data_IF_889369900852
#
_entry.id   IF_889369900852
#
_cell.length_a   1.000
_cell.length_b   1.000
_cell.length_c   1.000
_cell.angle_alpha   90.00
_cell.angle_beta   90.00
_cell.angle_gamma   90.00
#
_symmetry.space_group_name_H-M   'P 1'
#
loop_
_entity.id
_entity.type
_entity.pdbx_description
1 polymer ?
2 non-polymer ?
3 non-polymer ?
4 non-polymer ?
5 non-polymer ?
6 water ?
#
# COMPACT_ATOMS: atom_id res chain seq x y z
N UNK A 2 1.97 17.43 9.43
CA UNK A 2 2.32 16.42 8.36
C UNK A 2 2.06 15.06 8.97
N UNK A 3 2.01 14.04 8.13
CA UNK A 3 1.76 12.69 8.60
C UNK A 3 2.96 12.09 9.32
N UNK A 4 2.71 11.33 10.38
CA UNK A 4 3.75 10.62 11.13
C UNK A 4 3.47 9.13 10.95
N UNK A 5 4.50 8.36 10.62
CA UNK A 5 4.31 6.93 10.43
C UNK A 5 4.30 6.25 11.78
N UNK A 6 3.23 5.50 12.04
CA UNK A 6 3.07 4.79 13.28
C UNK A 6 3.79 3.43 13.19
N UNK A 7 4.24 2.95 14.34
CA UNK A 7 5.02 1.72 14.37
C UNK A 7 4.40 0.65 15.25
N UNK A 8 4.90 -0.56 15.08
CA UNK A 8 4.35 -1.77 15.72
C UNK A 8 4.22 -1.51 17.24
N UNK A 9 3.05 -1.79 17.76
CA UNK A 9 2.69 -1.40 19.12
C UNK A 9 1.46 -0.50 19.07
N UNK A 10 1.33 0.28 18.00
CA UNK A 10 0.17 1.11 17.84
C UNK A 10 -1.01 0.27 17.39
N UNK A 11 -2.11 0.35 18.14
CA UNK A 11 -3.32 -0.42 17.79
C UNK A 11 -3.91 -0.05 16.42
N UNK A 12 -3.67 1.15 15.93
CA UNK A 12 -4.18 1.58 14.60
C UNK A 12 -3.70 0.68 13.47
N UNK A 13 -2.54 0.05 13.66
CA UNK A 13 -2.01 -0.89 12.71
C UNK A 13 -2.73 -2.22 12.65
N UNK A 14 -3.54 -2.52 13.65
CA UNK A 14 -4.24 -3.79 13.75
C UNK A 14 -5.76 -3.66 13.57
N UNK A 15 -6.27 -2.44 13.56
CA UNK A 15 -7.70 -2.14 13.29
C UNK A 15 -7.85 -2.16 11.80
N UNK A 16 -8.87 -2.83 11.27
CA UNK A 16 -9.05 -2.92 9.83
C UNK A 16 -9.55 -1.56 9.33
N UNK A 17 -9.24 -1.24 8.10
CA UNK A 17 -9.61 0.05 7.55
C UNK A 17 -10.95 -0.02 6.81
N UNK A 18 -11.62 1.12 6.81
CA UNK A 18 -12.98 1.24 6.26
C UNK A 18 -12.98 1.66 4.81
N UNK A 19 -13.93 1.10 4.08
CA UNK A 19 -14.20 1.52 2.72
C UNK A 19 -14.44 3.03 2.68
N UNK A 20 -14.00 3.65 1.60
CA UNK A 20 -14.04 5.11 1.40
C UNK A 20 -15.11 5.49 0.36
N UNK A 21 -15.90 6.52 0.67
CA UNK A 21 -16.70 7.18 -0.32
C UNK A 21 -15.82 8.26 -0.96
N UNK A 22 -15.46 8.08 -2.23
CA UNK A 22 -14.45 8.93 -2.87
C UNK A 22 -14.85 10.43 -2.87
N UNK A 23 -13.97 11.26 -2.35
CA UNK A 23 -14.10 12.73 -2.26
C UNK A 23 -12.80 13.25 -2.86
N UNK A 24 -12.89 13.85 -4.05
CA UNK A 24 -11.71 14.22 -4.81
C UNK A 24 -10.79 15.17 -4.07
N UNK A 25 -11.34 16.21 -3.45
CA UNK A 25 -10.49 17.13 -2.70
C UNK A 25 -9.87 16.49 -1.46
N UNK A 26 -10.64 15.64 -0.74
CA UNK A 26 -10.10 14.92 0.41
C UNK A 26 -8.92 14.06 -0.02
N UNK A 27 -9.15 13.32 -1.12
CA UNK A 27 -8.12 12.38 -1.56
C UNK A 27 -6.89 13.06 -2.12
N UNK A 28 -7.07 14.21 -2.75
CA UNK A 28 -5.91 14.95 -3.28
C UNK A 28 -4.94 15.36 -2.19
N UNK A 29 -5.48 15.89 -1.12
CA UNK A 29 -4.71 16.30 0.06
C UNK A 29 -4.09 15.12 0.78
N UNK A 30 -4.86 14.05 0.94
CA UNK A 30 -4.33 12.83 1.58
C UNK A 30 -3.19 12.23 0.76
N UNK A 31 -3.38 12.19 -0.56
CA UNK A 31 -2.35 11.74 -1.46
C UNK A 31 -1.09 12.55 -1.30
N UNK A 32 -1.22 13.88 -1.34
CA UNK A 32 -0.03 14.71 -1.23
C UNK A 32 0.74 14.38 0.08
N UNK A 33 0.00 14.32 1.19
CA UNK A 33 0.64 14.04 2.48
C UNK A 33 1.25 12.61 2.58
N UNK A 34 0.55 11.60 2.04
CA UNK A 34 1.03 10.23 2.07
C UNK A 34 2.29 10.10 1.24
N UNK A 35 2.31 10.70 0.05
CA UNK A 35 3.49 10.64 -0.79
C UNK A 35 4.68 11.28 -0.07
N UNK A 36 4.45 12.44 0.55
CA UNK A 36 5.50 13.14 1.26
C UNK A 36 6.08 12.23 2.36
N UNK A 37 5.21 11.58 3.15
CA UNK A 37 5.66 10.67 4.22
C UNK A 37 6.39 9.45 3.68
N UNK A 38 5.87 8.88 2.60
CA UNK A 38 6.51 7.73 1.97
C UNK A 38 7.89 8.08 1.51
N UNK A 39 8.03 9.11 0.68
CA UNK A 39 9.35 9.44 0.09
C UNK A 39 10.36 9.91 1.12
N UNK A 40 9.89 10.62 2.16
CA UNK A 40 10.75 11.14 3.21
C UNK A 40 11.47 10.00 3.95
N UNK A 41 10.83 8.84 3.99
CA UNK A 41 11.38 7.65 4.66
C UNK A 41 11.86 6.59 3.67
N UNK A 42 12.10 6.99 2.41
CA UNK A 42 12.60 6.07 1.37
C UNK A 42 11.71 4.82 1.11
N UNK A 43 10.40 4.99 1.28
CA UNK A 43 9.50 3.92 1.04
C UNK A 43 9.03 3.90 -0.39
N UNK A 44 8.45 2.76 -0.77
CA UNK A 44 7.93 2.58 -2.12
C UNK A 44 6.44 2.27 -2.18
N UNK A 45 5.82 2.27 -1.00
CA UNK A 45 4.38 2.21 -0.85
C UNK A 45 4.01 2.72 0.54
N UNK A 46 2.73 3.01 0.73
CA UNK A 46 2.20 3.41 2.02
C UNK A 46 0.71 3.19 2.10
N UNK A 47 0.23 2.84 3.29
CA UNK A 47 -1.19 2.62 3.52
C UNK A 47 -1.67 3.59 4.58
N UNK A 48 -2.88 4.12 4.39
CA UNK A 48 -3.41 5.09 5.32
C UNK A 48 -3.37 4.70 6.83
N UNK A 49 -3.68 3.44 7.18
CA UNK A 49 -3.57 3.10 8.63
C UNK A 49 -2.18 3.30 9.22
N UNK A 50 -1.13 3.27 8.40
CA UNK A 50 0.23 3.52 8.90
C UNK A 50 0.44 4.94 9.39
N UNK A 51 -0.45 5.84 8.98
CA UNK A 51 -0.38 7.23 9.49
C UNK A 51 -1.59 7.55 10.39
N UNK A 52 -2.24 6.49 10.90
CA UNK A 52 -3.34 6.66 11.84
C UNK A 52 -4.71 6.95 11.20
N UNK A 53 -4.85 6.70 9.89
CA UNK A 53 -6.10 6.96 9.20
C UNK A 53 -6.67 5.62 8.67
N UNK A 54 -7.70 5.09 9.36
CA UNK A 54 -8.09 3.70 9.10
C UNK A 54 -9.15 3.67 8.01
N UNK A 55 -8.68 4.08 6.83
CA UNK A 55 -9.47 4.15 5.61
C UNK A 55 -8.68 3.41 4.52
N UNK A 56 -9.41 2.81 3.58
CA UNK A 56 -8.81 1.92 2.59
C UNK A 56 -8.20 2.73 1.43
N UNK A 57 -7.02 3.27 1.69
CA UNK A 57 -6.33 4.15 0.75
C UNK A 57 -4.84 3.78 0.81
N UNK A 58 -4.26 3.52 -0.34
CA UNK A 58 -2.83 3.20 -0.45
C UNK A 58 -2.20 4.10 -1.55
N UNK A 59 -0.89 4.32 -1.42
CA UNK A 59 -0.08 4.91 -2.46
C UNK A 59 1.01 3.92 -2.83
N UNK A 60 1.35 3.90 -4.12
CA UNK A 60 2.38 3.00 -4.67
C UNK A 60 3.32 3.81 -5.56
N UNK A 61 4.58 3.84 -5.15
CA UNK A 61 5.58 4.56 -5.93
C UNK A 61 5.77 3.98 -7.32
N UNK A 62 5.97 4.87 -8.29
CA UNK A 62 6.46 4.45 -9.60
C UNK A 62 7.37 5.54 -10.16
N UNK A 63 8.41 5.86 -9.41
CA UNK A 63 9.37 6.88 -9.79
C UNK A 63 10.24 6.30 -10.91
N UNK A 64 10.53 7.11 -11.94
CA UNK A 64 11.38 6.68 -13.05
C UNK A 64 12.40 7.75 -13.39
N UNK A 65 13.47 7.36 -14.09
CA UNK A 65 14.46 8.33 -14.56
C UNK A 65 13.79 9.24 -15.60
N UNK A 66 12.96 8.64 -16.47
CA UNK A 66 12.27 9.37 -17.58
C UNK A 66 11.29 10.46 -17.08
N UNK A 67 10.44 10.14 -16.10
CA UNK A 67 9.37 11.06 -15.65
C UNK A 67 9.55 11.66 -14.26
N UNK A 68 10.49 11.13 -13.48
CA UNK A 68 10.74 11.60 -12.15
C UNK A 68 9.79 10.94 -11.14
N UNK A 69 9.60 11.63 -10.01
CA UNK A 69 8.79 11.13 -8.92
C UNK A 69 7.34 11.06 -9.36
N UNK A 70 6.73 9.92 -9.13
CA UNK A 70 5.28 9.73 -9.39
C UNK A 70 4.83 8.62 -8.46
N UNK A 71 3.58 8.68 -8.01
CA UNK A 71 3.00 7.59 -7.22
C UNK A 71 1.53 7.40 -7.62
N UNK A 72 1.07 6.15 -7.59
CA UNK A 72 -0.35 5.88 -7.84
C UNK A 72 -1.14 6.05 -6.57
N UNK A 73 -2.29 6.72 -6.62
CA UNK A 73 -3.30 6.60 -5.53
C UNK A 73 -4.23 5.43 -5.85
N UNK A 74 -4.46 4.53 -4.89
CA UNK A 74 -5.47 3.48 -5.06
C UNK A 74 -6.42 3.54 -3.89
N UNK A 75 -7.65 3.94 -4.19
CA UNK A 75 -8.74 4.02 -3.23
C UNK A 75 -9.62 2.76 -3.29
N UNK A 76 -9.87 2.14 -2.13
CA UNK A 76 -10.57 0.84 -2.04
C UNK A 76 -9.97 -0.22 -2.91
N UNK A 77 -8.64 -0.37 -2.81
CA UNK A 77 -8.04 -1.42 -3.61
C UNK A 77 -8.55 -2.79 -3.19
N UNK A 78 -8.92 -3.58 -4.20
CA UNK A 78 -9.42 -4.92 -3.98
C UNK A 78 -8.82 -5.92 -4.96
N UNK A 79 -8.27 -7.01 -4.46
CA UNK A 79 -7.67 -8.05 -5.33
C UNK A 79 -8.80 -8.97 -5.79
N UNK A 80 -8.96 -9.08 -7.10
CA UNK A 80 -9.96 -9.98 -7.68
C UNK A 80 -9.35 -11.31 -8.18
N UNK A 81 -8.03 -11.40 -8.31
CA UNK A 81 -7.36 -12.57 -8.82
C UNK A 81 -5.92 -12.54 -8.35
N UNK A 82 -5.38 -13.72 -8.03
CA UNK A 82 -3.98 -13.94 -7.68
C UNK A 82 -3.42 -15.10 -8.44
N UNK A 83 -2.18 -14.98 -8.90
CA UNK A 83 -1.55 -16.05 -9.64
C UNK A 83 -1.32 -17.25 -8.71
N UNK A 84 -1.37 -18.45 -9.28
CA UNK A 84 -0.96 -19.64 -8.56
C UNK A 84 0.53 -19.58 -8.24
N UNK A 85 1.33 -19.07 -9.19
CA UNK A 85 2.77 -19.00 -8.99
C UNK A 85 3.06 -17.96 -7.92
N UNK A 86 3.94 -18.34 -6.99
CA UNK A 86 4.39 -17.46 -5.92
C UNK A 86 5.88 -17.16 -6.05
N UNK A 87 6.28 -16.09 -5.39
CA UNK A 87 7.66 -15.67 -5.38
C UNK A 87 8.00 -15.20 -3.96
N UNK A 88 9.25 -15.42 -3.60
CA UNK A 88 9.80 -15.02 -2.35
C UNK A 88 10.50 -13.69 -2.55
N UNK A 89 10.29 -12.74 -1.65
CA UNK A 89 10.89 -11.40 -1.70
C UNK A 89 11.13 -10.88 -0.28
N UNK A 90 12.29 -10.22 -0.10
CA UNK A 90 12.69 -9.75 1.20
C UNK A 90 12.03 -8.41 1.48
N UNK A 91 11.16 -8.34 2.49
CA UNK A 91 10.42 -7.11 2.78
C UNK A 91 10.88 -6.45 4.06
N UNK A 92 10.77 -5.12 4.08
CA UNK A 92 10.80 -4.34 5.28
C UNK A 92 9.55 -3.45 5.27
N UNK A 93 9.23 -2.89 6.42
CA UNK A 93 8.01 -2.10 6.54
C UNK A 93 8.36 -0.86 7.36
N UNK A 94 7.87 0.28 6.92
CA UNK A 94 8.12 1.53 7.66
C UNK A 94 7.45 1.54 9.05
N UNK A 95 6.47 0.67 9.27
CA UNK A 95 5.83 0.52 10.55
C UNK A 95 6.48 -0.57 11.42
N UNK A 96 7.56 -1.19 10.95
CA UNK A 96 8.25 -2.23 11.71
C UNK A 96 9.76 -1.99 11.61
N UNK A 97 10.27 -1.02 12.40
CA UNK A 97 11.69 -0.70 12.50
C UNK A 97 12.60 -1.90 12.66
N UNK A 98 13.64 -1.94 11.84
CA UNK A 98 14.80 -2.81 12.07
C UNK A 98 14.42 -4.30 12.02
N UNK A 99 13.40 -4.64 11.21
CA UNK A 99 13.05 -6.04 10.93
C UNK A 99 12.94 -6.20 9.42
N UNK A 100 13.28 -7.38 8.94
CA UNK A 100 13.08 -7.72 7.54
C UNK A 100 12.89 -9.21 7.45
N UNK A 101 12.32 -9.64 6.33
CA UNK A 101 12.25 -11.06 6.11
C UNK A 101 11.68 -11.44 4.76
N UNK A 102 12.01 -12.66 4.36
CA UNK A 102 11.52 -13.23 3.12
C UNK A 102 10.08 -13.70 3.23
N UNK A 103 9.23 -13.11 2.41
CA UNK A 103 7.77 -13.37 2.38
C UNK A 103 7.39 -13.97 1.02
N UNK A 104 6.62 -15.06 1.07
CA UNK A 104 6.07 -15.69 -0.10
C UNK A 104 4.67 -15.13 -0.41
N UNK A 105 4.51 -14.60 -1.63
CA UNK A 105 3.23 -14.08 -2.11
C UNK A 105 3.07 -14.41 -3.59
N UNK A 106 1.82 -14.38 -4.06
CA UNK A 106 1.58 -14.52 -5.47
C UNK A 106 2.40 -13.53 -6.29
N UNK A 107 2.92 -14.00 -7.42
CA UNK A 107 3.75 -13.20 -8.31
C UNK A 107 2.96 -12.07 -8.99
N UNK A 108 1.70 -12.38 -9.32
CA UNK A 108 0.87 -11.43 -10.05
C UNK A 108 -0.57 -11.41 -9.48
N UNK A 109 -1.21 -10.25 -9.66
CA UNK A 109 -2.57 -9.99 -9.15
C UNK A 109 -3.36 -9.14 -10.14
N UNK A 110 -4.70 -9.17 -10.01
CA UNK A 110 -5.51 -8.16 -10.61
C UNK A 110 -6.20 -7.40 -9.47
N UNK A 111 -6.22 -6.08 -9.58
CA UNK A 111 -6.73 -5.21 -8.52
C UNK A 111 -7.64 -4.15 -9.10
N UNK A 112 -8.79 -3.93 -8.46
CA UNK A 112 -9.67 -2.81 -8.77
C UNK A 112 -9.44 -1.70 -7.75
N UNK A 113 -9.67 -0.46 -8.14
CA UNK A 113 -9.53 0.70 -7.24
C UNK A 113 -10.08 1.91 -7.94
N UNK A 114 -10.23 2.99 -7.18
CA UNK A 114 -10.45 4.32 -7.72
C UNK A 114 -9.14 5.07 -7.69
N UNK A 115 -8.82 5.76 -8.77
CA UNK A 115 -7.54 6.43 -8.89
C UNK A 115 -7.65 7.90 -8.36
N UNK A 116 -6.58 8.64 -8.57
CA UNK A 116 -6.52 10.04 -8.14
C UNK A 116 -7.69 10.91 -8.57
N UNK A 117 -8.22 10.66 -9.78
CA UNK A 117 -9.28 11.44 -10.39
C UNK A 117 -10.65 10.78 -10.07
N UNK A 118 -10.66 9.72 -9.26
CA UNK A 118 -11.89 9.02 -8.85
C UNK A 118 -12.41 8.04 -9.89
N UNK A 119 -11.61 7.80 -10.93
CA UNK A 119 -12.01 6.87 -11.96
C UNK A 119 -11.82 5.42 -11.52
N UNK A 120 -12.76 4.58 -11.93
CA UNK A 120 -12.70 3.17 -11.59
C UNK A 120 -11.74 2.43 -12.54
N UNK A 121 -10.78 1.75 -11.92
CA UNK A 121 -9.73 1.07 -12.65
C UNK A 121 -9.68 -0.40 -12.30
N UNK A 122 -9.07 -1.17 -13.20
CA UNK A 122 -8.69 -2.52 -12.91
C UNK A 122 -7.38 -2.80 -13.64
N UNK A 123 -6.36 -3.17 -12.87
CA UNK A 123 -5.02 -3.43 -13.43
C UNK A 123 -4.53 -4.82 -13.12
N UNK A 124 -3.84 -5.42 -14.07
CA UNK A 124 -3.08 -6.64 -13.82
C UNK A 124 -1.68 -6.19 -13.47
N UNK A 125 -1.19 -6.62 -12.33
CA UNK A 125 0.13 -6.21 -11.86
C UNK A 125 1.01 -7.41 -11.62
N UNK A 126 2.30 -7.23 -11.89
CA UNK A 126 3.28 -8.25 -11.56
C UNK A 126 4.53 -7.57 -10.95
N UNK A 127 5.57 -8.37 -10.74
CA UNK A 127 6.81 -7.91 -10.16
C UNK A 127 6.65 -7.06 -8.92
N UNK A 128 7.44 -5.99 -8.84
CA UNK A 128 7.46 -5.19 -7.63
C UNK A 128 6.10 -4.53 -7.34
N UNK A 129 5.41 -4.04 -8.39
CA UNK A 129 4.09 -3.42 -8.16
C UNK A 129 3.12 -4.40 -7.47
N UNK A 130 3.05 -5.63 -7.98
CA UNK A 130 2.19 -6.65 -7.36
C UNK A 130 2.60 -6.90 -5.91
N UNK A 131 3.89 -6.91 -5.65
CA UNK A 131 4.39 -7.10 -4.31
C UNK A 131 3.97 -5.99 -3.34
N UNK A 132 4.21 -4.75 -3.76
CA UNK A 132 3.91 -3.57 -2.94
C UNK A 132 2.43 -3.55 -2.64
N UNK A 133 1.58 -3.75 -3.64
CA UNK A 133 0.13 -3.66 -3.43
C UNK A 133 -0.33 -4.69 -2.42
N UNK A 134 0.21 -5.90 -2.49
CA UNK A 134 -0.19 -6.92 -1.53
C UNK A 134 0.19 -6.57 -0.11
N UNK A 135 1.40 -6.04 0.07
CA UNK A 135 1.88 -5.57 1.37
C UNK A 135 0.97 -4.50 1.91
N UNK A 136 0.63 -3.53 1.06
CA UNK A 136 -0.25 -2.43 1.48
C UNK A 136 -1.68 -2.87 1.79
N UNK A 137 -2.28 -3.75 0.96
CA UNK A 137 -3.61 -4.25 1.30
C UNK A 137 -3.58 -5.01 2.64
N UNK A 138 -2.51 -5.75 2.92
CA UNK A 138 -2.38 -6.41 4.22
C UNK A 138 -2.54 -5.37 5.35
N UNK A 139 -1.93 -4.20 5.20
CA UNK A 139 -2.08 -3.16 6.22
C UNK A 139 -3.53 -2.79 6.45
N UNK A 140 -4.33 -2.74 5.38
CA UNK A 140 -5.75 -2.41 5.45
C UNK A 140 -6.55 -3.48 6.21
N UNK A 141 -6.01 -4.70 6.28
CA UNK A 141 -6.61 -5.80 7.01
C UNK A 141 -5.97 -6.00 8.39
N UNK A 142 -5.17 -5.03 8.83
CA UNK A 142 -4.51 -5.15 10.14
C UNK A 142 -3.39 -6.19 10.25
N UNK A 143 -2.75 -6.48 9.12
CA UNK A 143 -1.71 -7.45 8.99
C UNK A 143 -0.38 -6.75 8.73
N UNK A 144 0.63 -7.16 9.51
CA UNK A 144 2.01 -6.78 9.36
C UNK A 144 2.83 -7.95 8.84
N UNK A 145 3.86 -7.66 8.04
CA UNK A 145 4.53 -8.74 7.33
C UNK A 145 5.19 -9.73 8.29
N UNK A 146 5.52 -9.26 9.48
CA UNK A 146 6.14 -10.11 10.49
C UNK A 146 5.20 -11.21 10.96
N UNK A 147 3.90 -11.03 10.73
CA UNK A 147 2.93 -12.06 11.12
C UNK A 147 3.12 -13.38 10.39
N UNK A 148 3.81 -13.33 9.26
CA UNK A 148 4.02 -14.51 8.43
C UNK A 148 5.15 -15.38 8.94
N UNK A 149 5.89 -14.90 9.91
CA UNK A 149 6.91 -15.71 10.59
C UNK A 149 6.36 -16.12 11.97
N UNK A 150 6.50 -17.40 12.32
CA UNK A 150 5.81 -17.95 13.52
C UNK A 150 6.61 -19.06 14.23
X LIG B 1 4.34 -1.64 5.50
X LIG C 1 9.34 -5.47 -11.29
X LIG D 1 13.45 4.90 -17.27
X LIG D 1 12.78 6.15 -17.15
X LIG D 1 12.93 4.03 -16.18
X LIG D 1 13.30 4.69 -14.95
X LIG E 1 6.88 0.63 2.92
X LIG E 1 5.73 0.19 3.75
X LIG E 1 5.88 -0.18 4.92
X LIG E 1 4.50 0.21 3.22
X LIG E 1 3.49 -0.40 3.98
X LIG E 1 7.55 -0.60 2.29
X LIG E 1 8.91 -0.26 1.79
X LIG E 1 9.10 0.74 1.09
X LIG E 1 6.72 -1.19 1.15
X LIG E 1 7.38 -2.37 0.43
X LIG E 1 6.98 -3.67 0.96
X LIG E 1 7.08 -4.89 -0.01
X LIG E 1 8.44 -4.96 -0.67
X LIG E 1 9.88 -1.14 2.23
X LIG E 1 11.25 -1.05 1.73
X LIG E 1 12.18 -0.66 2.88
X LIG E 1 13.66 -0.78 2.50
X LIG E 1 11.81 0.77 3.32
X LIG E 1 11.60 -2.37 1.13
X LIG E 1 11.23 -3.40 1.66
X LIG E 1 12.39 -2.41 0.01
X LIG E 1 12.44 -3.68 -0.76
X LIG E 1 12.40 -1.24 -0.91
X LIG E 1 12.99 -1.80 -2.21
X LIG E 1 12.62 -3.27 -2.23
X LIG E 1 13.63 -4.50 -0.28
X LIG E 1 13.67 -5.91 -0.70
#
# INVERSE_FOLDING_TARGET
>A
GSLKIKTIGDRCLRQKSEEVEFDKKEMSELYDQMCEAMWASDGIGLAAPQVGINKRVIVVDETTEEHGKYAHLMVNPKITWKSEEKVLFDEGCLSVPDQNGEVLRPKSIKVTFQNKDGKYKKWKLDGLAARVVQHEIDHLEGILFVDYFNDKEN
>B hetero
1 ZN ZN
>C hetero
1 CL CL
>D hetero
1 EDO C1 O1 C2 O2
>E hetero
1 BB2 C5 C3 O4 N1 O2 C6 C12 O13 C7 C8 C9 C10 C11 N14 C15 C16 C18 C17 C19 O20 N21 C22 C23 C24 C25 C26 O27
#
